data_IF_392117520172
#
_entry.id   IF_392117520172
#
_cell.length_a   1.000
_cell.length_b   1.000
_cell.length_c   1.000
_cell.angle_alpha   90.00
_cell.angle_beta   90.00
_cell.angle_gamma   90.00
#
_symmetry.space_group_name_H-M   'P 1'
#
loop_
_entity.id
_entity.type
_entity.pdbx_description
1 polymer ?
#
# COMPACT_ATOMS: atom_id res chain seq x y z
N UNK A 1 5.82 -17.92 -16.66
CA UNK A 1 5.24 -17.67 -15.32
C UNK A 1 4.90 -16.86 -15.02
N UNK A 2 3.58 -16.50 -14.37
CA UNK A 2 2.77 -15.28 -13.82
C UNK A 2 3.27 -14.51 -12.62
N UNK A 3 4.13 -13.38 -12.43
CA UNK A 3 4.81 -13.51 -11.34
C UNK A 3 3.64 -12.03 -10.62
N UNK A 4 3.16 -12.21 -9.49
CA UNK A 4 2.77 -11.38 -8.93
C UNK A 4 3.21 -10.45 -7.29
N UNK A 5 2.56 -9.45 -7.34
CA UNK A 5 3.02 -8.75 -6.20
C UNK A 5 2.30 -8.89 -4.54
N UNK A 6 2.64 -9.49 -3.60
CA UNK A 6 1.78 -9.87 -2.44
C UNK A 6 2.78 -8.66 -1.06
N UNK A 7 1.41 -8.49 -0.46
CA UNK A 7 1.87 -7.54 0.78
C UNK A 7 0.90 -8.55 2.03
N UNK A 8 2.06 -8.90 2.97
CA UNK A 8 1.70 -9.09 3.93
C UNK A 8 1.96 -8.39 5.11
N UNK A 9 0.75 -8.13 5.46
CA UNK A 9 0.86 -6.66 7.00
C UNK A 9 1.08 -7.57 8.45
N UNK A 10 0.76 -9.52 8.49
CA UNK A 10 1.23 -9.83 9.90
C UNK A 10 2.66 -10.11 9.87
N UNK A 11 3.88 -10.05 8.64
CA UNK A 11 4.81 -10.05 9.03
C UNK A 11 5.69 -8.70 8.77
N UNK A 12 4.95 -7.82 8.91
CA UNK A 12 6.03 -6.52 9.01
C UNK A 12 6.59 -6.30 10.37
N UNK A 13 7.49 -5.92 10.04
CA UNK A 13 8.41 -5.54 11.29
C UNK A 13 8.62 -4.09 11.37
N UNK A 14 8.30 -3.18 10.44
CA UNK A 14 9.13 -1.74 10.32
C UNK A 14 10.14 -1.32 9.98
N UNK A 15 10.81 -2.37 9.91
CA UNK A 15 12.49 -1.82 9.51
C UNK A 15 12.60 -1.01 8.81
N UNK A 16 11.81 -0.26 8.15
CA UNK A 16 11.81 0.50 6.79
C UNK A 16 13.35 0.13 5.58
N UNK A 17 14.02 -1.13 5.84
CA UNK A 17 14.41 -1.58 4.24
C UNK A 17 13.81 -1.16 3.31
N UNK A 18 12.54 -1.57 2.89
CA UNK A 18 11.98 -1.56 1.69
C UNK A 18 11.57 0.02 1.37
N UNK A 19 11.50 1.08 2.67
CA UNK A 19 11.54 2.63 1.95
C UNK A 19 13.06 3.15 1.35
N UNK A 20 14.28 2.61 2.28
CA UNK A 20 15.25 3.23 1.30
C UNK A 20 15.95 2.37 0.75
N UNK A 21 15.26 0.94 -0.11
CA UNK A 21 15.86 0.65 -0.97
C UNK A 21 14.76 1.27 -1.94
N UNK A 22 13.75 1.60 -1.88
CA UNK A 22 12.86 2.42 -2.79
C UNK A 22 13.09 3.90 -3.79
N UNK A 23 14.09 4.36 -2.34
CA UNK A 23 14.93 5.51 -2.92
C UNK A 23 15.70 5.54 -3.87
N UNK A 24 16.42 4.30 -3.85
CA UNK A 24 17.73 4.18 -4.09
C UNK A 24 17.08 3.55 -5.75
N UNK A 25 15.82 3.33 -6.36
CA UNK A 25 15.04 3.18 -8.29
C UNK A 25 15.41 3.93 -8.76
N UNK A 26 16.12 3.71 -9.90
CA UNK A 26 16.46 4.85 -10.76
C UNK A 26 15.29 5.54 -11.01
N UNK A 27 13.86 5.31 -11.06
CA UNK A 27 12.58 5.81 -11.54
C UNK A 27 12.44 6.94 -10.55
N UNK A 28 12.67 6.71 -9.17
CA UNK A 28 11.99 7.39 -8.10
C UNK A 28 13.28 8.51 -7.65
N UNK A 29 14.47 8.74 -8.27
CA UNK A 29 15.63 9.83 -8.18
C UNK A 29 15.44 10.12 -6.57
N UNK A 30 15.69 9.61 -5.81
CA UNK A 30 15.91 9.54 -4.35
C UNK A 30 14.67 9.45 -3.45
N UNK A 31 14.09 9.93 -4.18
CA UNK A 31 12.60 9.52 -3.41
C UNK A 31 11.92 8.26 -2.92
N UNK A 32 11.34 8.16 -1.66
CA UNK A 32 10.82 6.66 -1.96
C UNK A 32 9.08 6.80 -1.83
N UNK A 33 8.84 5.77 -2.96
CA UNK A 33 7.04 5.65 -3.46
C UNK A 33 6.74 4.78 -2.15
N UNK A 34 7.43 4.34 -1.46
CA UNK A 34 6.48 3.37 -0.42
C UNK A 34 7.04 3.74 0.92
N UNK A 35 5.81 3.59 1.70
CA UNK A 35 5.95 4.28 3.58
C UNK A 35 5.03 3.14 4.43
N UNK A 36 5.76 3.19 5.35
CA UNK A 36 4.88 2.15 6.20
C UNK A 36 3.76 3.08 7.14
N UNK A 37 2.59 2.92 7.26
CA UNK A 37 1.18 3.32 8.37
C UNK A 37 1.73 2.47 9.56
N UNK A 38 1.86 3.59 10.42
CA UNK A 38 1.66 2.69 11.76
C UNK A 38 0.14 2.91 11.85
N UNK A 39 -0.19 1.24 12.61
CA UNK A 39 -1.41 0.77 13.05
C UNK A 39 -1.77 0.41 14.48
N UNK A 40 -2.40 1.29 15.14
CA UNK A 40 -2.34 1.12 16.78
C UNK A 40 -3.43 0.25 16.74
N UNK A 41 -3.21 -0.69 17.92
CA UNK A 41 -4.16 -1.99 18.63
C UNK A 41 -4.11 -1.81 19.81
N UNK A 42 -5.01 -2.60 20.73
CA UNK A 42 -5.07 -2.44 22.03
C UNK A 42 -3.78 -3.07 22.68
N UNK A 43 -3.15 -3.66 22.26
CA UNK A 43 -1.72 -4.57 22.80
C UNK A 43 -0.56 -4.50 22.02
N UNK A 44 -0.79 -3.86 20.78
CA UNK A 44 0.61 -3.94 19.75
C UNK A 44 0.35 -2.77 19.20
N UNK A 45 1.31 -2.14 18.48
CA UNK A 45 1.54 -1.28 16.95
C UNK A 45 1.59 -2.39 16.15
N UNK A 46 1.31 -2.27 14.73
CA UNK A 46 1.68 -2.70 13.66
C UNK A 46 2.17 -1.95 12.75
N UNK A 47 2.69 -2.61 12.05
CA UNK A 47 3.46 -1.56 10.84
C UNK A 47 2.88 -2.54 9.48
N UNK A 48 2.00 -1.45 8.41
CA UNK A 48 2.05 -1.56 6.89
C UNK A 48 2.54 -1.49 6.20
N UNK A 49 3.24 -2.01 4.87
CA UNK A 49 3.77 -1.14 4.11
C UNK A 49 2.57 -0.88 3.61
N UNK A 50 2.72 0.21 2.36
CA UNK A 50 1.87 1.17 1.99
C UNK A 50 2.12 1.13 0.37
N UNK A 51 1.92 0.30 -0.60
CA UNK A 51 2.23 0.33 -1.83
C UNK A 51 1.26 0.89 -2.86
N UNK A 52 1.65 0.89 -4.21
CA UNK A 52 0.67 1.41 -5.19
C UNK A 52 -0.23 -0.12 -5.56
N UNK A 53 -1.25 -0.04 -5.40
CA UNK A 53 -2.27 -1.60 -5.65
C UNK A 53 -2.11 -1.86 -7.21
N UNK A 54 -1.96 -0.67 -7.80
CA UNK A 54 -2.10 -0.91 -9.29
C UNK A 54 -3.24 -1.49 -9.40
N UNK A 55 -4.96 -0.85 -9.31
CA UNK A 55 -6.11 -0.74 -10.07
C UNK A 55 -6.14 -1.51 -11.43
N UNK A 56 -7.61 -1.89 -11.83
CA UNK A 56 -7.74 -2.89 -12.75
C UNK A 56 -8.25 -1.45 -13.38
N UNK A 57 -9.00 -0.42 -12.80
CA UNK A 57 -9.75 0.74 -13.35
C UNK A 57 -9.01 1.98 -11.87
N UNK A 58 -7.59 2.22 -12.29
CA UNK A 58 -7.32 3.36 -11.62
C UNK A 58 -8.07 4.52 -11.86
N UNK A 59 -8.72 4.62 -10.84
CA UNK A 59 -9.17 6.20 -10.34
C UNK A 59 -8.46 7.52 -10.17
N UNK A 60 -7.33 7.10 -10.09
CA UNK A 60 -6.16 8.33 -9.85
C UNK A 60 -5.90 8.51 -11.54
N UNK A 61 -5.74 7.76 -12.41
CA UNK A 61 -5.87 8.41 -13.71
C UNK A 61 -6.56 8.96 -14.31
N UNK A 62 -7.96 8.19 -14.64
CA UNK A 62 -9.38 8.53 -14.74
C UNK A 62 -9.44 10.20 -14.25
N UNK A 63 -9.17 10.42 -13.04
CA UNK A 63 -9.38 11.89 -12.52
C UNK A 63 -8.07 13.10 -13.22
N UNK A 64 -7.02 12.17 -13.82
CA UNK A 64 -6.00 13.11 -14.42
C UNK A 64 -6.01 13.74 -15.81
N UNK A 65 -6.77 15.27 -15.25
CA UNK A 65 -6.82 16.39 -16.29
C UNK A 65 -5.73 15.84 -17.36
N UNK A 66 -4.68 16.07 -17.33
CA UNK A 66 -3.57 16.54 -18.02
C UNK A 66 -3.21 14.65 -18.83
N UNK A 67 -3.59 14.14 -18.64
CA UNK A 67 -3.64 12.40 -19.28
C UNK A 67 -1.98 12.11 -18.75
N UNK A 68 -1.35 12.38 -17.40
CA UNK A 68 -0.21 11.59 -16.90
C UNK A 68 -0.10 11.01 -16.47
N UNK A 69 -1.44 9.74 -16.13
CA UNK A 69 -0.68 8.64 -15.39
C UNK A 69 -1.60 7.55 -16.53
N UNK A 70 -1.01 6.68 -16.32
CA UNK A 70 -1.33 5.50 -17.67
C UNK A 70 -0.90 4.22 -16.73
N UNK A 71 -2.39 3.15 -17.40
CA UNK A 71 -1.82 1.56 -17.37
C UNK A 71 -1.48 0.93 -18.47
N UNK A 72 -0.09 0.26 -17.91
CA UNK A 72 0.51 -0.53 -19.13
C UNK A 72 -0.25 -1.90 -19.71
N UNK A 73 -0.22 -2.43 -20.26
CA UNK A 73 -0.97 -3.79 -21.52
C UNK A 73 -1.01 -4.37 -20.25
N UNK A 74 0.01 -4.80 -19.28
CA UNK A 74 0.72 -6.00 -17.85
C UNK A 74 -0.04 -5.50 -16.66
N UNK A 75 -0.81 -4.32 -16.46
CA UNK A 75 -1.46 -3.48 -15.63
C UNK A 75 -0.96 -2.95 -14.36
N UNK A 76 0.39 -2.57 -15.11
CA UNK A 76 1.05 -1.69 -14.13
C UNK A 76 0.82 -0.13 -14.39
N UNK A 77 -0.29 0.52 -13.38
CA UNK A 77 -0.34 2.17 -13.36
C UNK A 77 1.00 2.92 -13.11
N UNK A 78 1.46 3.23 -13.88
CA UNK A 78 2.68 4.26 -14.29
C UNK A 78 2.43 5.84 -14.25
N UNK A 79 3.02 7.06 -13.80
CA UNK A 79 3.26 8.02 -13.98
C UNK A 79 4.16 8.20 -15.55
N UNK A 80 3.11 7.80 -16.57
CA UNK A 80 4.38 7.47 -17.77
C UNK A 80 4.62 8.62 -18.73
N UNK A 81 3.71 9.49 -18.03
CA UNK A 81 3.96 11.12 -18.63
C UNK A 81 4.04 12.31 -18.01
N UNK A 82 5.28 12.24 -16.73
CA UNK A 82 5.70 13.00 -15.84
C UNK A 82 5.82 14.52 -16.09
N UNK A 83 6.27 14.27 -17.94
CA UNK A 83 6.54 16.65 -17.67
C UNK A 83 5.04 16.81 -17.91
N UNK A 84 3.95 15.86 -18.29
CA UNK A 84 2.55 16.50 -18.23
C UNK A 84 1.47 17.05 -17.12
N UNK A 85 2.25 16.51 -15.74
CA UNK A 85 1.90 16.70 -14.37
C UNK A 85 1.59 18.46 -14.17
N UNK A 86 0.66 18.64 -13.73
CA UNK A 86 0.03 19.72 -13.19
C UNK A 86 0.12 20.10 -12.15
N UNK A 87 0.61 19.47 -11.47
CA UNK A 87 0.64 19.38 -9.51
C UNK A 87 -0.81 19.64 -9.37
N UNK A 88 -2.18 19.02 -9.75
CA UNK A 88 -3.52 19.52 -9.21
C UNK A 88 -3.99 18.49 -7.99
N UNK A 89 -3.31 17.66 -7.52
CA UNK A 89 -3.52 16.67 -6.50
C UNK A 89 -4.85 15.96 -6.63
N UNK A 90 -6.04 16.13 -7.99
CA UNK A 90 -6.88 15.28 -7.90
C UNK A 90 -6.64 13.87 -7.81
N UNK A 91 -5.47 13.09 -8.24
CA UNK A 91 -4.77 12.08 -8.29
C UNK A 91 -4.48 11.09 -6.84
N UNK A 92 -4.09 12.57 -6.09
CA UNK A 92 -3.68 12.44 -4.74
C UNK A 92 -5.12 12.13 -3.54
N UNK A 93 -6.13 13.11 -4.02
CA UNK A 93 -7.69 12.97 -3.33
C UNK A 93 -8.22 11.78 -3.52
N UNK A 94 -8.03 11.45 -4.73
CA UNK A 94 -9.10 10.51 -5.29
C UNK A 94 -8.12 9.04 -5.29
N UNK A 95 -7.27 8.84 -4.50
CA UNK A 95 -6.64 7.47 -4.51
C UNK A 95 -7.53 6.86 -2.88
N UNK A 96 -8.18 5.56 -3.01
CA UNK A 96 -8.93 4.85 -2.24
C UNK A 96 -8.05 4.36 -1.40
N UNK A 97 -6.87 4.13 -1.57
CA UNK A 97 -5.17 3.39 -0.75
C UNK A 97 -4.63 4.49 -0.33
N UNK A 98 -4.48 5.92 -0.82
CA UNK A 98 -3.63 6.79 0.27
C UNK A 98 -2.00 7.02 -0.41
N UNK A 99 -1.64 6.32 -1.73
CA UNK A 99 -0.32 6.15 -1.90
C UNK A 99 0.22 7.34 -2.86
N UNK A 100 -0.49 8.09 -3.96
CA UNK A 100 -0.12 9.13 -4.82
C UNK A 100 0.33 10.28 -3.50
N UNK A 101 1.96 10.95 -3.94
CA UNK A 101 2.59 11.95 -3.13
C UNK A 101 2.46 13.07 -4.30
N UNK A 102 2.51 14.32 -3.90
CA UNK A 102 2.86 15.22 -4.22
C UNK A 102 4.81 15.71 -3.99
N UNK A 103 5.14 15.29 -4.48
CA UNK A 103 7.08 16.08 -4.51
C UNK A 103 6.93 17.63 -4.50
N UNK A 104 7.38 18.49 -3.57
CA UNK A 104 7.38 19.62 -3.83
C UNK A 104 8.48 20.06 -4.64
N UNK A 105 9.31 19.39 -4.34
CA UNK A 105 10.70 19.78 -4.89
C UNK A 105 10.65 20.08 -6.89
N UNK A 106 9.77 18.65 -7.11
CA UNK A 106 9.25 18.66 -8.49
C UNK A 106 8.01 19.15 -9.36
N UNK A 107 6.99 19.20 -7.79
CA UNK A 107 6.24 19.96 -8.43
C UNK A 107 5.10 19.23 -9.01
N UNK A 108 5.71 17.62 -8.73
CA UNK A 108 4.83 16.66 -9.89
C UNK A 108 4.58 15.88 -8.56
N UNK A 109 3.56 14.87 -9.26
CA UNK A 109 2.72 13.48 -8.47
C UNK A 109 3.85 12.66 -8.68
N UNK A 110 4.47 11.29 -7.40
CA UNK A 110 4.82 10.12 -7.30
C UNK A 110 4.59 9.78 -7.34
N UNK A 111 4.76 7.87 -7.26
CA UNK A 111 3.76 7.09 -7.28
C UNK A 111 4.71 5.91 -6.94
N UNK A 112 5.04 4.20 -6.20
CA UNK A 112 5.05 3.72 -6.76
C UNK A 112 4.68 3.31 -8.52
N UNK A 113 5.64 2.48 -9.29
CA UNK A 113 5.11 2.34 -10.79
C UNK A 113 6.25 0.58 -10.48
N UNK A 114 6.04 -0.13 -9.31
CA UNK A 114 6.32 -1.59 -9.50
C UNK A 114 8.05 -2.10 -9.93
N UNK A 115 8.58 -0.34 -9.83
CA UNK A 115 10.26 -0.68 -10.38
C UNK A 115 9.77 -1.12 -12.00
N UNK A 116 9.34 -0.70 -12.87
CA UNK A 116 8.73 -1.20 -14.30
C UNK A 116 10.16 -1.58 -15.15
N UNK A 117 10.94 -0.76 -14.94
CA UNK A 117 12.51 -1.39 -15.55
C UNK A 117 13.59 -2.41 -14.93
N UNK A 118 12.87 -2.92 -13.67
CA UNK A 118 13.14 -3.97 -13.04
C UNK A 118 11.97 -5.02 -13.52
N UNK A 119 10.73 -4.99 -12.93
CA UNK A 119 10.11 -6.15 -13.44
C UNK A 119 9.77 -6.67 -14.33
N UNK A 120 9.72 -5.30 -15.64
CA UNK A 120 9.72 -5.73 -17.21
C UNK A 120 10.89 -6.68 -17.78
N UNK A 121 12.03 -6.89 -16.74
CA UNK A 121 12.98 -7.32 -17.02
C UNK A 121 12.53 -8.86 -16.21
N UNK A 122 12.00 -9.39 -16.05
CA UNK A 122 11.78 -10.68 -14.85
C UNK A 122 12.62 -10.25 -13.70
N UNK A 123 12.94 -9.29 -13.09
CA UNK A 123 12.89 -9.20 -11.90
C UNK A 123 12.83 -8.77 -10.43
N UNK A 124 12.50 -9.16 -9.53
CA UNK A 124 11.98 -8.13 -8.11
C UNK A 124 11.99 -6.90 -7.97
N UNK A 125 11.00 -6.40 -7.95
CA UNK A 125 11.49 -5.20 -6.89
C UNK A 125 11.93 -5.09 -6.02
N UNK A 126 13.08 -3.45 -6.06
CA UNK A 126 13.93 -3.77 -4.85
C UNK A 126 13.55 -3.14 -3.50
N UNK A 127 12.01 -2.86 -3.44
CA UNK A 127 11.30 -3.55 -1.84
C UNK A 127 11.46 -4.92 -1.40
N UNK A 128 10.99 -5.65 -2.41
CA UNK A 128 10.07 -7.05 -2.22
C UNK A 128 11.81 -8.46 -2.20
N UNK A 129 12.70 -7.36 -3.04
CA UNK A 129 14.47 -7.93 -3.09
C UNK A 129 14.94 -7.89 -1.43
N UNK A 130 14.81 -6.58 -1.04
CA UNK A 130 15.22 -6.67 0.75
C UNK A 130 14.44 -6.81 1.86
N UNK A 131 13.11 -7.20 1.53
CA UNK A 131 12.13 -7.49 2.68
C UNK A 131 12.85 -8.31 3.67
N UNK A 132 13.77 -8.53 5.10
CA UNK A 132 13.81 -9.87 5.45
C UNK A 132 12.66 -10.20 6.11
N UNK A 133 11.53 -9.88 6.58
CA UNK A 133 10.50 -10.41 6.92
C UNK A 133 9.50 -11.37 5.81
N UNK A 134 9.82 -10.91 4.18
CA UNK A 134 9.34 -11.71 3.64
C UNK A 134 7.64 -10.61 3.45
N UNK A 135 7.24 -9.96 4.10
CA UNK A 135 6.15 -9.10 4.07
C UNK A 135 6.09 -8.48 2.93
N UNK A 136 7.07 -7.89 1.81
CA UNK A 136 6.65 -8.07 0.69
C UNK A 136 7.17 -8.85 0.13
N UNK A 137 6.69 -9.27 -0.81
CA UNK A 137 6.94 -10.89 -1.58
C UNK A 137 6.84 -10.86 -3.64
N UNK A 138 7.52 -10.93 -4.00
CA UNK A 138 7.63 -10.97 -5.28
C UNK A 138 7.80 -12.82 -6.15
N UNK A 139 6.49 -13.14 -6.45
CA UNK A 139 6.77 -14.58 -7.10
C UNK A 139 5.06 -14.61 -7.78
N UNK A 140 5.22 -16.12 -7.66
CA UNK A 140 3.87 -16.95 -7.91
C UNK A 140 2.85 -17.23 -7.17
N UNK A 141 1.73 -17.39 -7.32
CA UNK A 141 0.63 -17.21 -6.38
C UNK A 141 0.93 -18.73 -5.51
N UNK A 142 1.23 -19.67 -6.55
CA UNK A 142 1.49 -21.20 -5.89
C UNK A 142 3.03 -21.05 -4.29
N UNK A 143 3.85 -20.49 -5.17
CA UNK A 143 4.82 -20.16 -3.78
C UNK A 143 4.25 -19.63 -2.94
N UNK A 144 4.01 -18.57 -2.90
CA UNK A 144 3.07 -18.29 -1.72
C UNK A 144 2.40 -18.68 -0.75
N UNK A 145 1.21 -19.32 -1.17
CA UNK A 145 0.60 -20.23 -0.75
C UNK A 145 1.06 -21.43 -0.18
N UNK A 146 1.91 -22.08 -0.89
CA UNK A 146 2.52 -23.26 -0.39
C UNK A 146 3.69 -22.42 0.99
N UNK A 147 4.33 -21.14 0.85
CA UNK A 147 4.87 -20.55 1.84
C UNK A 147 3.95 -20.50 3.62
N UNK A 148 3.16 -20.21 2.66
CA UNK A 148 1.89 -19.29 3.92
C UNK A 148 0.53 -20.19 3.99
N UNK A 149 0.12 -21.37 4.28
CA UNK A 149 -0.59 -21.89 3.97
C UNK A 149 -1.68 -21.46 5.10
N UNK A 150 -1.21 -20.68 6.03
CA UNK A 150 -2.71 -20.13 7.29
C UNK A 150 -3.39 -18.81 6.81
N UNK A 151 -2.60 -18.38 5.50
CA UNK A 151 -3.02 -17.12 5.07
C UNK A 151 -3.60 -17.20 3.21
N UNK A 152 -4.40 -16.29 2.93
CA UNK A 152 -4.81 -15.93 1.34
C UNK A 152 -4.97 -15.23 0.84
N UNK A 153 -4.35 -14.96 -0.40
CA UNK A 153 -4.44 -13.69 -1.13
C UNK A 153 -5.35 -13.24 -1.99
N UNK A 154 -5.90 -11.74 -1.27
CA UNK A 154 -6.90 -11.26 -1.79
C UNK A 154 -6.35 -9.92 -2.79
N UNK A 155 -7.17 -9.51 -3.63
CA UNK A 155 -7.29 -8.58 -4.97
C UNK A 155 -8.06 -7.41 -4.84
N UNK A 156 -9.29 -7.83 -4.46
CA UNK A 156 -10.71 -7.15 -4.78
C UNK A 156 -11.29 -6.62 -3.53
N UNK A 157 -11.12 -5.12 -3.53
CA UNK A 157 -11.16 -4.42 -2.37
C UNK A 157 -12.91 -3.90 -1.96
N UNK A 158 -14.12 -3.18 -1.21
CA UNK A 158 -15.06 -2.82 -1.47
C UNK A 158 -14.66 -1.36 -0.62
N UNK A 159 -15.04 0.25 -1.22
CA UNK A 159 -14.83 1.00 -0.47
C UNK A 159 -16.55 1.38 -0.64
N UNK A 160 -17.60 1.06 0.07
CA UNK A 160 -19.02 1.73 0.36
C UNK A 160 -19.66 0.94 -1.03
N UNK A 161 -19.99 1.66 -2.17
CA UNK A 161 -20.78 0.49 -2.97
C UNK A 161 -19.53 0.60 -4.39
N UNK A 162 -18.49 0.62 -4.24
CA UNK A 162 -17.17 0.34 -5.34
C UNK A 162 -16.36 -0.33 -4.78
N UNK A 163 -16.46 -1.81 -5.82
CA UNK A 163 -15.16 -2.65 -6.32
C UNK A 163 -14.33 -2.49 -6.60
N UNK A 164 -13.15 -2.46 -6.04
CA UNK A 164 -12.13 -1.86 -7.26
C UNK A 164 -10.87 -3.30 -6.82
N UNK A 165 -10.31 -4.17 -8.00
CA UNK A 165 -9.88 -4.90 -8.01
C UNK A 165 -8.20 -4.26 -8.76
N UNK A 166 -7.43 -5.09 -8.15
CA UNK A 166 -5.92 -4.94 -8.32
C UNK A 166 -4.79 -6.25 -8.47
N UNK A 167 -3.37 -5.32 -9.35
CA UNK A 167 -3.03 -6.37 -9.41
C UNK A 167 -1.98 -6.80 -8.33
N UNK A 168 -2.08 -6.12 -7.08
CA UNK A 168 -1.18 -6.41 -5.83
C UNK A 168 -2.04 -6.88 -4.98
N UNK A 169 -1.74 -8.01 -4.66
CA UNK A 169 -2.24 -8.92 -3.79
C UNK A 169 -2.13 -8.49 -1.63
N UNK A 170 -3.53 -8.69 -1.16
CA UNK A 170 -2.89 -8.39 0.02
C UNK A 170 -3.16 -9.82 0.67
N UNK A 171 -2.33 -10.04 1.60
CA UNK A 171 -2.29 -11.38 2.46
C UNK A 171 -2.98 -11.12 3.62
N UNK A 172 -4.41 -11.97 3.85
CA UNK A 172 -5.17 -12.02 4.75
C UNK A 172 -4.92 -13.68 5.44
N UNK A 173 -5.54 -13.75 7.07
CA UNK A 173 -5.75 -15.09 7.32
C UNK A 173 -6.92 -15.49 6.93
N UNK A 174 -6.64 -16.80 6.39
CA UNK A 174 -7.51 -17.66 6.18
C UNK A 174 -8.83 -17.78 7.11
N UNK A 175 -9.22 -17.86 8.65
CA UNK A 175 -9.48 -17.94 9.32
C UNK A 175 -10.36 -17.16 10.07
N UNK A 176 -9.67 -15.42 9.34
CA UNK A 176 -10.25 -14.23 9.66
C UNK A 176 -11.26 -13.99 9.30
N UNK A 177 -12.92 -13.95 9.83
CA UNK A 177 -13.61 -13.61 9.24
C UNK A 177 -13.41 -11.94 8.37
N UNK A 178 -14.63 -11.46 7.75
CA UNK A 178 -14.51 -10.31 7.14
C UNK A 178 -15.16 -9.28 8.57
N UNK A 179 -13.78 -8.55 9.02
CA UNK A 179 -14.15 -7.79 10.04
C UNK A 179 -14.79 -6.19 9.20
N UNK A 180 -15.96 -5.65 9.53
CA UNK A 180 -16.05 -4.80 9.32
C UNK A 180 -15.67 -3.91 9.94
N UNK A 181 -14.69 -3.15 9.92
CA UNK A 181 -14.35 -1.86 10.36
C UNK A 181 -14.68 -0.99 10.69
N UNK A 182 -15.96 -0.86 10.94
CA UNK A 182 -17.01 0.93 11.30
C UNK A 182 -16.07 1.45 11.87
N UNK A 183 -15.28 2.49 11.10
CA UNK A 183 -14.63 3.56 11.38
C UNK A 183 -15.25 4.59 12.48
N UNK A 184 -16.72 4.38 12.23
CA UNK A 184 -17.11 5.55 13.94
C UNK A 184 -17.09 4.68 14.95
N UNK A 185 -17.69 3.24 14.74
CA UNK A 185 -17.69 2.72 16.17
C UNK A 185 -16.36 1.96 16.64
N UNK A 186 -15.34 2.21 16.07
CA UNK A 186 -13.97 2.49 16.22
C UNK A 186 -13.05 3.13 16.72
N UNK A 187 -13.67 4.63 16.61
CA UNK A 187 -13.53 5.77 17.12
C UNK A 187 -14.68 5.66 18.48
N UNK A 188 -15.57 5.39 18.53
CA UNK A 188 -16.44 5.76 19.91
C UNK A 188 -15.65 4.72 21.15
N UNK A 189 -15.40 3.34 20.55
CA UNK A 189 -14.29 2.45 21.39
C UNK A 189 -13.54 3.00 22.07
N UNK A 190 -12.49 3.75 20.93
CA UNK A 190 -10.83 4.72 21.56
C UNK A 190 -11.62 5.65 22.53
N UNK A 191 -12.66 6.35 22.21
CA UNK A 191 -13.00 7.18 23.00
C UNK A 191 -13.56 7.11 24.95
N UNK A 192 -13.76 5.99 24.85
CA UNK A 192 -14.57 5.00 26.02
C UNK A 192 -13.39 4.66 26.44
N UNK A 193 -12.20 3.95 25.93
CA UNK A 193 -10.80 3.51 26.49
C UNK A 193 -10.20 4.70 27.10
N UNK A 194 -10.22 5.82 26.91
CA UNK A 194 -9.33 7.30 27.28
C UNK A 194 -10.20 7.50 28.23
N UNK A 195 -11.28 7.79 28.20
CA UNK A 195 -12.08 8.60 29.76
C UNK A 195 -11.69 7.36 30.88
N UNK A 196 -11.74 6.14 30.75
CA UNK A 196 -11.42 5.05 31.81
C UNK A 196 -10.14 4.94 32.06
N UNK A 197 -9.28 5.67 31.54
CA UNK A 197 -7.81 5.98 31.54
C UNK A 197 -7.54 7.32 32.66
N UNK A 198 -8.37 7.65 32.22
CA UNK A 198 -7.97 9.35 32.83
C UNK A 198 -9.03 9.64 34.14
N UNK A 199 -9.81 8.65 34.54
CA UNK A 199 -10.44 8.57 35.89
C UNK A 199 -9.47 8.28 36.46
N UNK A 200 -9.01 7.02 36.01
CA UNK A 200 -7.70 5.81 37.15
C UNK A 200 -6.69 6.94 37.89
N UNK A 201 -6.42 8.03 37.04
CA UNK A 201 -5.07 8.69 37.00
C UNK A 201 -5.60 9.67 38.19
N UNK A 202 -6.71 10.10 38.52
CA UNK A 202 -7.34 11.16 39.23
C UNK A 202 -7.59 10.83 40.66
N UNK A 203 -8.52 9.71 40.53
CA UNK A 203 -8.31 8.92 42.08
C UNK A 203 -7.59 8.56 43.44
N UNK A 204 -6.19 8.63 42.67
CA UNK A 204 -5.04 8.18 43.72
C UNK A 204 -4.40 9.57 43.92
N UNK A 205 -4.72 11.14 43.85
CA UNK A 205 -4.11 12.38 44.27
C UNK A 205 -4.79 12.72 45.37
#
# INVERSE_FOLDING_TARGET
MNLEFFVDPNRCIGCQSCVAACSECDTHRGHSMIHLQYVDRPISVQTVPVVCMHCDSPTCAEVCPADAIKRTGDGVVQTARKPRCIACNNCVLACPFGVPKMEAEFSLMMKCDMCYDRTSAGLKPMCASVCPSGALYFGTREEIERQRPRSRPINTFQFGEQTITTKVNMMVPRDGGVAHVDVLSAMDDSAVGRADMLDSVFDDM
#
